data_IF_777525191327
#
_entry.id   IF_777525191327
#
_cell.length_a   1.000
_cell.length_b   1.000
_cell.length_c   1.000
_cell.angle_alpha   90.00
_cell.angle_beta   90.00
_cell.angle_gamma   90.00
#
_symmetry.space_group_name_H-M   'P 1'
#
loop_
_entity.id
_entity.type
_entity.pdbx_description
1 polymer ?
#
# COMPACT_ATOMS: atom_id res chain seq x y z
N UNK A 1 40.43 -19.71 -6.84
CA UNK A 1 38.98 -19.77 -6.95
C UNK A 1 37.79 -18.60 -6.93
N UNK A 2 38.60 -17.91 -5.97
CA UNK A 2 37.37 -16.92 -5.36
C UNK A 2 36.92 -15.79 -7.00
N UNK A 3 37.61 -15.92 -7.88
CA UNK A 3 36.84 -15.46 -9.38
C UNK A 3 35.99 -16.40 -9.73
N UNK A 4 35.79 -17.64 -10.25
CA UNK A 4 35.26 -17.95 -9.46
C UNK A 4 33.71 -17.93 -9.39
N UNK A 5 33.92 -17.53 -8.18
CA UNK A 5 32.87 -17.96 -6.83
C UNK A 5 31.83 -16.77 -6.91
N UNK A 6 32.77 -15.39 -7.22
CA UNK A 6 32.37 -14.14 -8.01
C UNK A 6 31.52 -13.59 -8.70
N UNK A 7 31.82 -14.56 -10.35
CA UNK A 7 31.24 -14.66 -11.27
C UNK A 7 29.52 -15.59 -11.27
N UNK A 8 29.93 -16.69 -10.31
CA UNK A 8 28.33 -17.57 -10.02
C UNK A 8 27.53 -16.59 -9.00
N UNK A 9 28.15 -15.82 -8.33
CA UNK A 9 27.01 -14.87 -7.47
C UNK A 9 26.88 -13.50 -8.42
N UNK A 10 27.69 -13.40 -8.79
CA UNK A 10 27.40 -12.54 -10.04
C UNK A 10 25.87 -12.41 -11.17
N UNK A 11 25.89 -14.03 -11.73
CA UNK A 11 24.86 -14.01 -12.90
C UNK A 11 24.11 -15.08 -11.86
N UNK A 12 23.66 -15.08 -10.85
CA UNK A 12 22.86 -15.56 -9.92
C UNK A 12 21.96 -14.91 -9.28
N UNK A 13 22.80 -12.75 -8.90
CA UNK A 13 21.90 -12.12 -8.69
C UNK A 13 21.36 -11.36 -10.02
N UNK A 14 21.93 -11.58 -11.29
CA UNK A 14 20.77 -11.51 -12.49
C UNK A 14 19.70 -12.02 -12.76
N UNK A 15 20.10 -13.38 -13.04
CA UNK A 15 18.78 -13.93 -12.91
C UNK A 15 17.82 -13.86 -11.50
N UNK A 16 18.07 -13.44 -10.94
CA UNK A 16 17.13 -13.34 -9.78
C UNK A 16 16.03 -11.91 -10.20
N UNK A 17 17.09 -11.00 -10.75
CA UNK A 17 16.51 -10.17 -10.95
C UNK A 17 15.59 -9.84 -12.31
N UNK A 18 16.47 -11.00 -13.02
CA UNK A 18 15.36 -11.16 -14.66
C UNK A 18 14.32 -11.98 -14.30
N UNK A 19 13.60 -12.85 -13.20
CA UNK A 19 12.71 -13.50 -12.83
C UNK A 19 12.05 -12.81 -11.96
N UNK A 20 12.24 -11.82 -11.18
CA UNK A 20 11.12 -11.30 -10.08
C UNK A 20 10.04 -10.87 -10.95
N UNK A 21 8.75 -11.54 -10.75
CA UNK A 21 7.45 -11.10 -11.32
C UNK A 21 7.18 -9.72 -10.21
N UNK A 22 6.61 -9.22 -11.45
CA UNK A 22 5.18 -7.98 -10.37
C UNK A 22 4.02 -8.76 -9.72
N UNK A 23 3.86 -8.69 -8.80
CA UNK A 23 2.95 -8.91 -7.58
C UNK A 23 1.25 -10.00 -8.70
N UNK A 24 1.62 -10.59 -8.33
CA UNK A 24 -0.16 -11.08 -9.58
C UNK A 24 -1.11 -9.92 -8.58
N UNK A 25 -2.40 -9.37 -9.13
CA UNK A 25 -3.21 -9.02 -8.32
C UNK A 25 -2.80 -7.54 -8.05
N UNK A 26 -1.89 -6.90 -8.40
CA UNK A 26 -1.80 -5.60 -8.12
C UNK A 26 -2.02 -4.36 -9.99
N UNK A 27 -3.52 -3.71 -9.58
CA UNK A 27 -4.18 -3.16 -10.71
C UNK A 27 -2.56 -2.42 -11.14
N UNK A 28 -2.32 -3.00 -12.63
CA UNK A 28 -1.23 -2.84 -13.63
C UNK A 28 -1.59 -1.76 -14.40
N UNK A 29 -1.36 -0.58 -14.55
CA UNK A 29 -1.47 0.83 -15.18
C UNK A 29 -1.07 2.00 -14.25
N UNK A 30 -1.83 3.24 -15.28
CA UNK A 30 -2.53 4.49 -14.21
C UNK A 30 -3.55 4.13 -13.69
N UNK A 31 -3.85 4.13 -12.10
CA UNK A 31 -5.10 3.91 -11.52
C UNK A 31 -5.84 5.02 -11.68
N UNK A 32 -7.06 4.68 -12.01
CA UNK A 32 -7.95 5.43 -12.34
C UNK A 32 -8.27 6.55 -11.35
N UNK A 33 -8.81 7.71 -10.67
CA UNK A 33 -9.13 8.77 -9.74
C UNK A 33 -10.82 7.33 -9.35
N UNK A 34 -10.48 7.64 -7.72
CA UNK A 34 -12.02 6.91 -6.77
C UNK A 34 -12.96 7.63 -7.36
N UNK A 35 -13.73 6.81 -7.65
CA UNK A 35 -15.12 7.27 -8.37
C UNK A 35 -16.38 7.87 -7.30
N UNK A 36 -16.84 8.51 -7.21
CA UNK A 36 -17.62 9.98 -6.45
C UNK A 36 -19.08 9.04 -6.30
N UNK A 37 -19.13 7.83 -5.79
CA UNK A 37 -20.17 7.11 -5.92
C UNK A 37 -21.07 7.13 -4.17
N UNK A 38 -21.68 7.37 -4.03
CA UNK A 38 -22.24 7.18 -2.70
C UNK A 38 -21.42 6.44 -1.81
N UNK A 39 -21.70 5.02 -1.97
CA UNK A 39 -20.53 4.62 -1.19
C UNK A 39 -19.19 4.54 -0.96
N UNK A 40 -18.74 5.24 -2.07
CA UNK A 40 -17.22 5.75 -1.71
C UNK A 40 -17.21 6.94 -1.14
N UNK A 41 -18.22 7.69 -0.91
CA UNK A 41 -17.94 8.90 -0.26
C UNK A 41 -18.45 8.51 1.08
N UNK A 42 -19.57 7.87 1.41
CA UNK A 42 -19.82 7.44 2.71
C UNK A 42 -18.68 7.01 3.49
N UNK A 43 -17.91 5.42 2.67
CA UNK A 43 -16.85 4.78 3.28
C UNK A 43 -15.54 5.65 3.64
N UNK A 44 -15.27 6.45 2.58
CA UNK A 44 -13.38 7.24 2.53
C UNK A 44 -13.69 8.84 3.13
N UNK A 45 -14.62 9.04 3.12
CA UNK A 45 -15.19 10.33 4.10
C UNK A 45 -16.14 10.87 5.35
N UNK A 46 -17.59 10.29 4.97
CA UNK A 46 -18.14 10.36 6.12
C UNK A 46 -17.74 9.64 6.97
N UNK A 47 -17.27 8.38 6.88
CA UNK A 47 -16.99 7.61 8.34
C UNK A 47 -15.50 7.89 8.89
N UNK A 48 -14.65 8.43 8.45
CA UNK A 48 -13.50 9.01 9.02
C UNK A 48 -13.77 10.12 9.60
N UNK A 49 -14.66 11.34 9.28
CA UNK A 49 -14.90 12.12 9.92
C UNK A 49 -15.75 12.02 10.76
N UNK A 50 -16.82 11.66 11.04
CA UNK A 50 -17.91 10.89 12.11
C UNK A 50 -16.69 10.32 13.44
N UNK A 51 -15.67 9.92 12.82
CA UNK A 51 -15.14 8.99 13.89
C UNK A 51 -14.36 10.02 14.58
N UNK A 52 -13.43 10.93 13.84
CA UNK A 52 -12.46 11.93 14.29
C UNK A 52 -13.75 12.73 15.40
N UNK A 53 -14.95 13.27 15.13
CA UNK A 53 -15.66 13.76 15.67
C UNK A 53 -16.04 13.16 17.22
N UNK A 54 -16.42 11.88 16.86
CA UNK A 54 -16.48 10.60 18.06
C UNK A 54 -15.11 11.02 18.89
N UNK A 55 -14.56 10.58 18.71
CA UNK A 55 -13.23 10.88 19.43
C UNK A 55 -12.74 12.10 20.40
N UNK A 56 -13.20 13.17 19.52
CA UNK A 56 -13.04 14.25 19.88
C UNK A 56 -14.11 14.58 21.04
N UNK A 57 -15.11 14.39 20.80
CA UNK A 57 -16.54 14.28 21.70
C UNK A 57 -16.15 13.53 23.45
N UNK A 58 -15.90 12.16 22.70
CA UNK A 58 -15.45 11.35 23.70
C UNK A 58 -14.27 12.00 24.76
N UNK A 59 -13.09 12.60 24.17
CA UNK A 59 -11.93 13.03 25.16
C UNK A 59 -12.36 14.44 25.60
N UNK A 60 -13.69 15.02 25.13
CA UNK A 60 -13.99 16.70 25.70
C UNK A 60 -14.26 15.62 26.58
N UNK A 61 -15.26 14.78 27.00
CA UNK A 61 -16.53 13.85 28.26
C UNK A 61 -14.79 13.57 29.07
N UNK A 62 -14.15 13.01 28.70
CA UNK A 62 -13.06 12.52 29.74
C UNK A 62 -12.23 13.34 30.47
N UNK A 63 -12.33 14.57 30.16
CA UNK A 63 -11.22 15.83 31.12
C UNK A 63 -12.07 16.97 31.50
N UNK A 64 -13.56 16.17 31.71
CA UNK A 64 -14.18 17.23 33.11
C UNK A 64 -14.21 15.60 33.69
#
# INVERSE_FOLDING_TARGET
MIKKTGLFTFLLLITAVAMAQAPSGIPTGTPEPLELTLTNIIVFIVLPVIIVILYIYWRRNRRK
#
